data_IF_434016014937
#
_entry.id   IF_434016014937
#
_cell.length_a   1.000
_cell.length_b   1.000
_cell.length_c   1.000
_cell.angle_alpha   90.00
_cell.angle_beta   90.00
_cell.angle_gamma   90.00
#
_symmetry.space_group_name_H-M   'P 1'
#
loop_
_entity.id
_entity.type
_entity.pdbx_description
1 polymer ?
#
# COMPACT_ATOMS: atom_id res chain seq x y z
N UNK A 1 0.66 -22.20 -38.59
CA UNK A 1 0.78 -22.50 -37.18
C UNK A 1 -0.21 -21.74 -36.28
N UNK A 2 -0.54 -22.19 -35.97
CA UNK A 2 -1.79 -21.37 -34.90
C UNK A 2 -1.38 -21.13 -34.03
N UNK A 3 -0.42 -19.84 -33.15
CA UNK A 3 -0.30 -19.61 -31.82
C UNK A 3 -2.32 -19.76 -31.05
N UNK A 4 -1.99 -20.12 -30.24
CA UNK A 4 -3.25 -20.58 -29.57
C UNK A 4 -3.38 -18.67 -28.95
N UNK A 5 -4.27 -17.97 -29.11
CA UNK A 5 -4.94 -16.43 -28.48
C UNK A 5 -4.94 -16.80 -26.64
N UNK A 6 -5.67 -17.27 -26.47
CA UNK A 6 -6.07 -18.23 -24.98
C UNK A 6 -4.37 -18.18 -24.28
N UNK A 7 -3.05 -18.70 -24.97
CA UNK A 7 -2.18 -18.95 -24.22
C UNK A 7 -1.45 -17.40 -24.27
N UNK A 8 -1.68 -16.61 -25.43
CA UNK A 8 -0.91 -15.52 -25.03
C UNK A 8 -2.17 -14.85 -23.75
N UNK A 9 -3.24 -15.17 -23.99
CA UNK A 9 -3.92 -13.85 -23.03
C UNK A 9 -3.86 -14.56 -21.55
N UNK A 10 -3.44 -15.53 -21.30
CA UNK A 10 -3.36 -16.31 -20.01
C UNK A 10 -1.92 -15.73 -19.21
N UNK A 11 -0.89 -15.93 -20.60
CA UNK A 11 0.25 -14.71 -20.33
C UNK A 11 0.67 -13.25 -19.86
N UNK A 12 -0.64 -12.45 -20.48
CA UNK A 12 -0.79 -11.32 -20.40
C UNK A 12 -1.43 -11.17 -18.91
N UNK A 13 -2.51 -11.68 -18.46
CA UNK A 13 -2.87 -11.62 -17.38
C UNK A 13 -2.46 -12.33 -15.92
N UNK A 14 -0.93 -13.41 -16.32
CA UNK A 14 -0.42 -13.84 -15.31
C UNK A 14 1.17 -12.57 -15.46
N UNK A 15 1.19 -12.01 -16.34
CA UNK A 15 2.52 -10.82 -15.94
C UNK A 15 1.78 -9.30 -15.67
N UNK A 16 0.34 -9.47 -15.77
CA UNK A 16 -0.21 -8.29 -15.14
C UNK A 16 -0.50 -8.66 -13.27
N UNK A 17 -0.64 -9.81 -12.35
CA UNK A 17 -0.66 -10.48 -11.12
C UNK A 17 0.88 -10.56 -10.66
N UNK A 18 2.10 -10.15 -11.52
CA UNK A 18 3.34 -10.20 -10.38
C UNK A 18 3.75 -8.45 -10.15
N UNK A 19 2.84 -7.18 -10.70
CA UNK A 19 3.35 -6.02 -10.50
C UNK A 19 2.68 -5.62 -9.77
N UNK A 20 2.16 -6.30 -8.49
CA UNK A 20 1.65 -5.36 -7.23
C UNK A 20 3.51 -5.38 -6.61
N UNK A 21 3.20 -4.14 -6.58
CA UNK A 21 4.83 -3.46 -5.73
C UNK A 21 4.88 -4.23 -4.39
N UNK A 22 6.38 -4.48 -4.19
CA UNK A 22 6.44 -5.38 -2.68
C UNK A 22 5.94 -4.37 -2.01
N UNK A 23 6.36 -2.92 -2.03
CA UNK A 23 5.64 -1.89 -1.06
C UNK A 23 4.44 -1.70 -0.64
N UNK A 24 3.47 -1.55 -1.60
CA UNK A 24 2.37 -1.40 -1.43
C UNK A 24 1.82 -2.71 -0.53
N UNK A 25 2.43 -4.02 -1.04
CA UNK A 25 2.12 -5.00 -0.10
C UNK A 25 2.38 -4.25 1.33
N UNK A 26 3.46 -4.44 1.56
CA UNK A 26 3.97 -3.97 3.21
C UNK A 26 2.95 -2.97 3.92
N UNK A 27 2.56 -1.64 3.21
CA UNK A 27 1.87 -0.78 3.91
C UNK A 27 0.68 -1.47 4.46
N UNK A 28 -0.23 -1.95 3.05
CA UNK A 28 -1.47 -3.08 3.34
C UNK A 28 -1.22 -4.15 4.92
N UNK A 29 -0.10 -5.04 4.56
CA UNK A 29 0.12 -5.77 5.24
C UNK A 29 0.36 -5.39 6.99
N UNK A 30 0.78 -4.15 7.17
CA UNK A 30 1.07 -3.20 8.34
C UNK A 30 -0.35 -3.20 8.55
N UNK A 31 -0.75 -2.05 7.97
CA UNK A 31 -2.62 -2.03 8.17
C UNK A 31 -3.23 -3.23 8.56
N UNK A 32 -3.18 -3.97 8.17
CA UNK A 32 -4.01 -5.66 7.73
C UNK A 32 -3.61 -6.00 9.68
N UNK A 33 -2.37 -6.66 9.60
CA UNK A 33 -1.99 -6.96 10.99
C UNK A 33 -2.39 -6.37 12.09
N UNK A 34 -2.05 -4.70 11.99
CA UNK A 34 -2.34 -3.96 13.43
C UNK A 34 -3.88 -4.04 13.68
N UNK A 35 -4.78 -3.74 12.53
CA UNK A 35 -5.84 -3.77 13.02
C UNK A 35 -6.62 -5.39 13.16
N UNK A 36 -5.83 -6.18 12.52
CA UNK A 36 -6.92 -7.69 12.99
C UNK A 36 -6.20 -7.82 14.55
N UNK A 37 -5.25 -7.82 14.82
CA UNK A 37 -4.78 -7.79 16.35
C UNK A 37 -5.28 -6.67 17.10
N UNK A 38 -5.84 -5.95 16.70
CA UNK A 38 -6.43 -4.88 18.09
C UNK A 38 -8.18 -5.26 18.09
N UNK A 39 -8.73 -5.77 16.78
CA UNK A 39 -9.80 -6.17 16.22
C UNK A 39 -10.34 -7.26 17.60
N UNK A 40 -8.91 -8.16 17.35
CA UNK A 40 -8.90 -9.63 18.35
C UNK A 40 -8.95 -9.89 19.39
N UNK A 41 -7.85 -8.47 19.98
CA UNK A 41 -7.99 -7.80 21.22
C UNK A 41 -8.83 -7.39 21.80
N UNK A 42 -9.82 -6.85 21.34
CA UNK A 42 -11.52 -6.14 21.63
C UNK A 42 -12.54 -7.38 21.54
N UNK A 43 -12.63 -8.63 20.95
CA UNK A 43 -12.99 -9.38 20.83
C UNK A 43 -13.05 -10.43 22.13
N UNK A 44 -11.64 -10.56 22.14
CA UNK A 44 -11.50 -11.29 23.63
C UNK A 44 -11.68 -10.79 24.70
N UNK A 45 -11.93 -8.93 24.86
CA UNK A 45 -12.37 -8.52 26.19
C UNK A 45 -13.83 -8.64 26.07
N UNK A 46 -15.01 -8.92 24.85
CA UNK A 46 -16.18 -9.17 25.06
C UNK A 46 -16.63 -10.42 25.77
N UNK A 47 -17.24 -10.16 26.53
CA UNK A 47 -18.20 -11.03 27.37
C UNK A 47 -19.40 -11.91 26.35
N UNK A 48 -19.70 -11.23 25.33
CA UNK A 48 -20.84 -11.86 24.68
C UNK A 48 -20.33 -11.93 22.92
N UNK A 49 -20.63 -12.63 22.60
CA UNK A 49 -20.00 -12.37 20.93
C UNK A 49 -20.95 -11.76 20.16
N UNK A 50 -19.91 -11.13 19.40
CA UNK A 50 -20.13 -10.23 18.78
C UNK A 50 -20.43 -10.61 17.24
N UNK A 51 -21.42 -10.46 16.89
CA UNK A 51 -22.21 -11.38 15.41
C UNK A 51 -21.78 -10.63 15.08
N UNK A 52 -22.21 -8.54 14.70
CA UNK A 52 -22.30 -7.94 13.76
C UNK A 52 -21.45 -6.44 14.63
N UNK A 53 -21.07 -5.58 13.37
CA UNK A 53 -20.76 -4.10 13.99
C UNK A 53 -20.77 -3.22 13.19
N UNK A 54 -20.63 -1.94 13.60
CA UNK A 54 -19.92 -0.90 12.36
C UNK A 54 -19.32 -0.37 12.59
N UNK A 55 -18.62 0.37 12.01
CA UNK A 55 -17.14 0.79 11.78
C UNK A 55 -17.06 2.21 11.12
N UNK A 56 -16.20 2.67 11.85
CA UNK A 56 -15.95 4.21 11.05
C UNK A 56 -14.47 4.90 11.50
N UNK A 57 -13.88 5.75 10.30
CA UNK A 57 -12.39 6.15 11.25
C UNK A 57 -12.98 7.60 11.31
N UNK A 58 -11.55 8.47 12.18
CA UNK A 58 -11.87 10.01 12.03
C UNK A 58 -11.49 11.07 11.72
N UNK A 59 -10.82 10.66 10.15
CA UNK A 59 -10.63 10.88 9.21
C UNK A 59 -11.05 10.10 7.89
N UNK A 60 -12.15 10.99 7.42
CA UNK A 60 -13.01 10.02 6.18
C UNK A 60 -11.81 10.04 4.98
N UNK A 61 -11.31 10.91 4.42
CA UNK A 61 -9.77 10.24 3.80
C UNK A 61 -9.09 9.19 3.84
N UNK A 62 -8.97 8.35 4.99
CA UNK A 62 -8.87 7.11 5.22
C UNK A 62 -9.54 6.04 4.61
N UNK A 63 -11.07 5.96 4.94
CA UNK A 63 -12.41 5.24 4.79
C UNK A 63 -11.88 4.32 3.41
N UNK A 64 -11.24 5.18 2.35
CA UNK A 64 -11.21 4.74 0.87
C UNK A 64 -10.17 3.06 0.72
N UNK A 65 -8.87 3.42 1.91
CA UNK A 65 -8.08 2.94 2.07
C UNK A 65 -8.04 1.52 2.97
N UNK A 66 -9.07 2.20 4.38
CA UNK A 66 -8.97 1.14 5.77
C UNK A 66 -10.27 0.54 5.71
N UNK A 67 -11.21 0.90 5.35
CA UNK A 67 -12.50 0.27 5.01
C UNK A 67 -12.77 -0.83 4.56
N UNK A 68 -11.63 -1.03 3.42
CA UNK A 68 -11.95 -3.00 2.54
C UNK A 68 -11.11 -3.74 3.45
N UNK A 69 -10.05 -3.46 4.11
CA UNK A 69 -9.62 -4.33 4.64
C UNK A 69 -10.03 -4.29 6.31
N UNK A 70 -11.12 -3.86 6.96
CA UNK A 70 -11.71 -3.94 8.39
C UNK A 70 -12.58 -4.72 7.79
N UNK A 71 -13.06 -4.40 6.58
CA UNK A 71 -14.67 -5.67 6.02
C UNK A 71 -13.99 -7.03 6.26
N UNK A 72 -12.75 -6.96 5.12
CA UNK A 72 -12.55 -8.41 5.03
C UNK A 72 -11.66 -9.21 6.45
N UNK A 73 -11.23 -8.08 7.51
CA UNK A 73 -10.71 -9.21 8.81
C UNK A 73 -11.95 -9.65 9.46
N UNK A 74 -13.20 -8.49 9.08
CA UNK A 74 -14.28 -9.15 9.95
C UNK A 74 -14.91 -10.06 9.54
N UNK A 75 -15.25 -9.97 8.27
CA UNK A 75 -15.68 -11.34 7.52
C UNK A 75 -14.46 -12.68 7.73
N UNK A 76 -13.21 -12.63 7.60
CA UNK A 76 -12.75 -13.96 8.41
C UNK A 76 -12.51 -14.47 9.53
N UNK A 77 -13.87 -13.17 10.74
CA UNK A 77 -13.64 -14.17 11.82
C UNK A 77 -15.25 -14.19 11.77
N UNK A 78 -16.05 -14.34 10.60
CA UNK A 78 -17.30 -14.80 10.86
C UNK A 78 -18.41 -13.15 11.31
N UNK A 79 -18.07 -12.03 11.41
CA UNK A 79 -18.54 -10.85 11.72
C UNK A 79 -19.09 -10.01 10.94
N UNK A 80 -20.54 -10.00 10.75
CA UNK A 80 -21.28 -9.29 9.64
C UNK A 80 -20.87 -7.46 9.96
N UNK A 81 -20.34 -7.13 8.85
CA UNK A 81 -20.12 -6.07 8.87
C UNK A 81 -21.57 -5.07 8.27
N UNK A 82 -22.28 -4.22 8.93
CA UNK A 82 -23.26 -3.36 8.91
C UNK A 82 -23.40 -1.67 8.26
N UNK A 83 -22.16 -1.23 8.03
CA UNK A 83 -21.86 -0.11 7.69
C UNK A 83 -21.12 0.87 8.56
N UNK A 84 -21.16 2.40 8.16
CA UNK A 84 -20.41 2.99 8.71
C UNK A 84 -21.14 3.90 10.28
N UNK A 85 -22.43 3.88 10.20
CA UNK A 85 -23.66 4.79 11.02
C UNK A 85 -23.77 3.67 12.63
N UNK A 86 -23.76 4.08 13.32
CA UNK A 86 -23.69 3.56 14.89
C UNK A 86 -25.04 2.90 14.49
N UNK A 87 -26.00 1.23 14.83
CA UNK A 87 -26.91 0.98 15.02
C UNK A 87 -27.22 0.71 16.54
N UNK A 88 -28.49 0.88 16.59
CA UNK A 88 -28.65 0.44 18.05
C UNK A 88 -28.59 -0.87 18.42
N UNK A 89 -28.12 -1.44 19.69
CA UNK A 89 -27.72 -2.50 20.09
C UNK A 89 -26.61 -3.58 19.21
N UNK A 90 -25.71 -2.56 18.56
CA UNK A 90 -24.62 -3.38 17.97
C UNK A 90 -23.61 -2.34 18.37
N UNK A 91 -22.04 -3.08 18.15
CA UNK A 91 -21.29 -2.92 18.44
C UNK A 91 -20.59 -1.58 17.21
N UNK A 92 -20.55 -0.58 17.95
CA UNK A 92 -19.21 0.47 16.93
C UNK A 92 -18.49 0.81 17.20
N UNK A 93 -17.25 0.49 15.96
CA UNK A 93 -15.78 0.42 16.54
C UNK A 93 -15.36 2.11 15.65
N UNK A 94 -14.71 2.93 16.42
CA UNK A 94 -14.36 3.90 15.65
C UNK A 94 -12.49 4.17 15.81
N UNK A 95 -12.49 4.20 14.75
CA UNK A 95 -10.36 3.78 14.44
C UNK A 95 -10.45 5.82 14.71
N UNK A 96 -9.39 5.76 15.80
CA UNK A 96 -8.52 7.17 15.69
C UNK A 96 -7.48 7.18 15.25
N UNK A 97 -7.02 7.51 13.78
CA UNK A 97 -6.04 7.39 13.78
C UNK A 97 -4.83 8.58 14.03
N UNK A 98 -3.59 8.41 14.59
CA UNK A 98 -2.98 9.50 15.21
C UNK A 98 -1.70 10.07 13.79
N UNK A 99 -1.25 8.69 13.74
CA UNK A 99 -0.07 8.63 12.52
C UNK A 99 -0.41 7.67 11.42
N UNK A 100 -0.41 8.01 10.16
CA UNK A 100 -0.50 6.96 9.52
C UNK A 100 -0.04 7.78 8.33
N UNK A 101 1.95 7.12 8.18
CA UNK A 101 2.53 7.43 7.48
C UNK A 101 3.78 6.59 6.47
N UNK A 102 4.24 7.00 5.51
CA UNK A 102 5.05 6.06 4.40
C UNK A 102 6.14 7.32 4.49
N UNK A 103 7.42 7.35 4.63
CA UNK A 103 8.19 7.96 4.19
C UNK A 103 9.57 7.21 3.90
N UNK A 104 10.15 7.88 2.72
CA UNK A 104 11.61 7.34 2.35
C UNK A 104 12.47 7.92 2.45
N UNK A 105 13.60 7.62 3.05
CA UNK A 105 14.79 8.33 2.98
C UNK A 105 16.23 7.54 1.99
N UNK A 106 16.73 8.67 1.63
CA UNK A 106 17.91 8.11 0.95
C UNK A 106 19.12 7.73 1.28
N UNK A 107 19.30 6.17 1.07
CA UNK A 107 20.42 5.14 1.22
C UNK A 107 21.66 5.94 0.62
N UNK A 108 22.51 6.47 1.54
CA UNK A 108 24.06 7.05 1.37
C UNK A 108 24.90 5.89 0.54
N UNK A 109 24.41 4.79 0.46
CA UNK A 109 25.19 3.80 0.40
C UNK A 109 24.77 2.71 -1.13
N UNK A 110 23.41 2.85 -1.65
CA UNK A 110 22.75 2.60 -2.78
C UNK A 110 22.11 3.74 -3.40
N UNK A 111 22.80 3.95 -4.82
CA UNK A 111 22.18 5.15 -5.41
C UNK A 111 20.97 4.82 -6.01
N UNK A 112 20.31 3.70 -5.84
CA UNK A 112 18.70 3.27 -6.24
C UNK A 112 18.02 2.70 -5.52
N UNK A 113 17.84 2.65 -4.17
CA UNK A 113 16.98 2.30 -3.03
C UNK A 113 17.14 3.14 -2.06
N UNK A 114 15.65 3.33 -1.52
CA UNK A 114 15.33 4.13 -0.22
C UNK A 114 15.44 3.36 0.74
N UNK A 115 15.54 3.82 1.92
CA UNK A 115 14.92 3.21 3.08
C UNK A 115 13.52 4.02 3.45
N UNK A 116 12.51 2.68 3.38
CA UNK A 116 10.97 2.93 3.18
C UNK A 116 10.55 2.62 4.60
N UNK A 117 9.84 3.57 5.71
CA UNK A 117 9.33 3.48 7.07
C UNK A 117 7.79 3.87 6.81
N UNK A 118 7.02 2.91 6.91
CA UNK A 118 5.61 2.80 7.19
C UNK A 118 5.52 3.02 9.13
N UNK A 119 4.57 4.04 9.05
CA UNK A 119 3.89 3.73 10.54
C UNK A 119 2.55 3.76 10.63
N UNK A 120 2.03 3.34 11.01
CA UNK A 120 0.76 3.57 11.82
C UNK A 120 0.10 3.43 13.02
N UNK A 121 -0.28 4.16 13.90
CA UNK A 121 -0.44 4.90 15.19
C UNK A 121 -1.58 5.37 15.13
N UNK A 122 -2.40 5.15 16.41
CA UNK A 122 -3.41 5.40 16.55
C UNK A 122 -4.58 4.71 17.53
N UNK A 123 -6.13 4.49 18.01
CA UNK A 123 -6.69 3.81 19.02
C UNK A 123 -8.25 3.56 18.29
N UNK A 124 -8.29 2.22 18.66
CA UNK A 124 -9.53 1.57 18.26
C UNK A 124 -10.69 1.58 19.74
N UNK A 125 -12.30 2.92 19.47
CA UNK A 125 -12.79 2.82 20.80
C UNK A 125 -14.07 2.00 19.85
N UNK A 126 -14.49 1.17 20.95
CA UNK A 126 -15.59 0.76 21.19
C UNK A 126 -16.52 1.48 21.94
N UNK A 127 -18.28 0.87 21.21
CA UNK A 127 -18.88 1.89 21.96
C UNK A 127 -20.25 0.90 22.01
N UNK A 128 -20.82 0.61 22.67
CA UNK A 128 -21.94 0.11 22.85
C UNK A 128 -23.33 0.32 23.73
N UNK A 129 -24.29 0.38 24.21
CA UNK A 129 -25.23 0.60 25.05
C UNK A 129 -25.53 -0.12 26.66
N UNK A 130 -25.03 -1.08 26.03
CA UNK A 130 -24.93 -1.77 27.43
C UNK A 130 -23.73 -2.56 27.87
N UNK A 131 -22.41 -2.67 26.93
CA UNK A 131 -21.14 -2.73 27.23
C UNK A 131 -20.24 -1.57 27.79
N UNK A 132 -19.14 -2.05 28.77
CA UNK A 132 -18.12 -1.11 28.41
C UNK A 132 -17.56 -0.51 27.14
N UNK A 133 -17.30 0.53 27.08
CA UNK A 133 -15.93 1.05 26.30
C UNK A 133 -15.13 0.12 26.77
N UNK A 134 -14.25 0.10 25.57
CA UNK A 134 -12.96 -0.61 25.54
C UNK A 134 -11.84 0.35 24.43
N UNK A 135 -11.05 1.06 24.98
CA UNK A 135 -10.18 1.41 23.79
C UNK A 135 -8.65 0.31 23.85
N UNK A 136 -8.49 0.26 22.91
CA UNK A 136 -7.19 -0.73 22.12
C UNK A 136 -6.22 0.46 21.34
N UNK A 137 -5.10 0.77 21.67
CA UNK A 137 -4.06 1.09 21.48
C UNK A 137 -3.41 0.22 20.35
N UNK A 138 -3.18 1.02 18.74
CA UNK A 138 -2.11 0.67 17.74
C UNK A 138 -1.14 1.24 17.76
N UNK A 139 0.12 0.58 17.84
CA UNK A 139 1.23 1.06 17.56
C UNK A 139 2.50 0.59 16.55
N UNK A 140 2.26 0.34 15.41
CA UNK A 140 3.44 -0.28 14.79
C UNK A 140 3.49 -0.20 13.41
N UNK A 141 4.91 -0.15 13.47
CA UNK A 141 5.98 0.17 12.09
C UNK A 141 6.70 -0.76 11.36
N UNK A 142 7.22 -0.58 10.25
CA UNK A 142 8.15 -1.40 9.62
C UNK A 142 9.17 -0.31 8.89
N UNK A 143 10.20 -1.00 8.70
CA UNK A 143 11.31 -0.62 7.44
C UNK A 143 11.81 -1.60 6.81
N UNK A 144 11.78 -1.29 5.73
CA UNK A 144 12.43 -2.04 4.81
C UNK A 144 13.14 -1.19 3.46
N UNK A 145 13.99 -1.72 2.82
CA UNK A 145 14.70 -1.29 1.90
C UNK A 145 13.90 -1.19 0.06
N UNK A 146 13.83 -0.42 -0.40
CA UNK A 146 12.89 -0.62 -1.79
C UNK A 146 13.53 0.37 -2.72
N UNK A 147 13.29 -0.16 -4.45
CA UNK A 147 13.18 0.72 -5.55
C UNK A 147 12.71 2.25 -5.31
N UNK A 148 13.97 2.99 -5.62
CA UNK A 148 13.07 4.17 -6.32
C UNK A 148 11.92 4.63 -7.59
N UNK A 149 11.89 2.92 -8.14
CA UNK A 149 10.86 2.62 -9.10
C UNK A 149 9.63 2.24 -8.29
N UNK A 150 10.30 1.50 -7.36
CA UNK A 150 8.43 0.86 -6.54
C UNK A 150 8.36 2.03 -5.74
N UNK A 151 8.76 3.21 -5.06
CA UNK A 151 8.62 3.95 -4.12
C UNK A 151 7.88 4.56 -5.34
N UNK A 152 7.92 5.09 -6.22
CA UNK A 152 6.93 6.00 -7.23
C UNK A 152 5.58 5.45 -7.70
N UNK A 153 5.57 4.07 -8.01
CA UNK A 153 4.62 3.35 -7.93
C UNK A 153 3.13 3.20 -6.51
N UNK A 154 4.35 3.32 -5.54
CA UNK A 154 3.75 2.98 -4.48
C UNK A 154 2.87 4.53 -4.17
N UNK A 155 3.68 5.57 -4.24
CA UNK A 155 2.58 7.08 -4.68
C UNK A 155 1.75 7.18 -5.40
N UNK A 156 1.90 6.48 -6.76
CA UNK A 156 0.28 6.32 -7.48
C UNK A 156 -0.63 6.14 -6.86
N UNK A 157 -0.68 5.10 -5.78
CA UNK A 157 -1.41 4.06 -5.57
C UNK A 157 -1.72 4.34 -4.13
N UNK A 158 -1.26 5.49 -3.45
CA UNK A 158 -1.48 5.45 -2.20
C UNK A 158 -2.16 6.77 -1.92
N UNK A 159 -3.17 6.86 -1.13
CA UNK A 159 -3.73 8.23 -0.47
C UNK A 159 -2.38 8.76 -0.30
N UNK A 160 -2.24 10.64 -1.22
CA UNK A 160 -1.30 11.53 -1.28
C UNK A 160 -1.15 11.94 0.80
N UNK A 161 -2.01 11.89 1.69
CA UNK A 161 -1.70 12.46 2.94
C UNK A 161 -1.55 11.60 3.68
N UNK A 162 -1.04 9.98 3.25
CA UNK A 162 -0.30 9.02 4.09
C UNK A 162 1.24 8.99 3.68
N UNK A 163 1.53 9.52 2.05
CA UNK A 163 2.81 9.00 1.37
C UNK A 163 3.55 10.33 1.53
N UNK A 164 4.48 10.30 2.27
CA UNK A 164 6.07 11.51 1.37
C UNK A 164 6.49 11.88 0.26
N UNK A 165 6.75 12.87 0.15
CA UNK A 165 7.96 12.83 -1.12
C UNK A 165 9.06 12.02 -1.05
N UNK A 166 9.06 11.76 -2.28
CA UNK A 166 10.80 10.80 -2.69
C UNK A 166 11.59 12.10 -2.56
N UNK A 167 12.90 12.00 -1.59
CA UNK A 167 13.96 12.77 -1.64
C UNK A 167 14.17 12.87 -3.02
N UNK A 168 14.39 14.08 -3.39
CA UNK A 168 15.27 14.32 -4.83
C UNK A 168 16.40 13.30 -4.82
N UNK A 169 16.99 12.51 -5.56
CA UNK A 169 18.10 11.96 -5.70
C UNK A 169 18.86 13.06 -6.32
N UNK A 170 19.97 13.02 -5.44
CA UNK A 170 21.39 13.48 -6.02
C UNK A 170 21.57 13.27 -7.02
N UNK A 171 21.16 12.84 -8.50
CA UNK A 171 21.47 11.88 -10.32
C UNK A 171 22.18 13.44 -10.08
N UNK A 172 23.74 13.22 -10.59
CA UNK A 172 23.92 14.49 -11.24
C UNK A 172 23.49 14.74 -12.57
N UNK A 173 23.51 16.22 -12.73
CA UNK A 173 23.19 16.64 -14.17
C UNK A 173 23.94 15.52 -15.09
N UNK A 174 25.04 15.37 -15.22
CA UNK A 174 25.58 14.15 -15.61
C UNK A 174 24.49 13.35 -16.05
N UNK A 175 24.39 12.27 -15.14
CA UNK A 175 23.76 11.34 -15.33
C UNK A 175 22.07 11.34 -16.43
N UNK A 176 21.62 12.52 -15.81
CA UNK A 176 20.33 13.21 -16.44
C UNK A 176 20.77 13.35 -18.00
N UNK A 177 21.71 13.68 -18.41
CA UNK A 177 22.15 14.37 -19.32
C UNK A 177 22.75 13.04 -20.41
N UNK A 178 23.49 12.42 -20.17
CA UNK A 178 24.34 11.42 -20.31
C UNK A 178 23.46 10.13 -20.87
N UNK A 179 22.13 9.82 -20.29
CA UNK A 179 21.36 8.66 -20.44
C UNK A 179 21.01 8.92 -22.05
N UNK A 180 20.51 9.95 -22.20
CA UNK A 180 19.24 10.31 -23.49
C UNK A 180 20.49 10.20 -24.65
N UNK A 181 21.51 11.00 -24.05
CA UNK A 181 22.65 11.24 -25.44
C UNK A 181 23.23 9.61 -25.29
N UNK A 182 23.24 8.93 -24.88
CA UNK A 182 23.90 7.72 -25.44
C UNK A 182 22.98 7.16 -25.99
N UNK A 183 21.72 7.07 -25.40
CA UNK A 183 20.48 6.07 -26.69
C UNK A 183 20.44 7.08 -27.39
N UNK A 184 20.56 8.27 -27.87
CA UNK A 184 20.07 9.00 -29.19
C UNK A 184 21.79 8.30 -30.04
N UNK A 185 23.12 8.17 -29.38
CA UNK A 185 24.18 8.03 -30.17
C UNK A 185 23.67 6.57 -30.71
N UNK A 186 23.74 5.82 -29.86
CA UNK A 186 23.50 4.20 -30.53
C UNK A 186 22.45 4.28 -31.53
N UNK A 187 21.09 4.51 -31.31
CA UNK A 187 20.48 4.74 -32.48
C UNK A 187 20.87 5.36 -33.68
N UNK A 188 21.49 6.67 -33.65
CA UNK A 188 22.31 7.25 -35.01
C UNK A 188 23.21 5.73 -35.17
N UNK A 189 24.28 5.68 -34.77
CA UNK A 189 25.16 4.75 -35.47
C UNK A 189 24.64 3.58 -35.65
N UNK A 190 23.70 3.20 -35.01
CA UNK A 190 22.61 1.57 -35.77
C UNK A 190 22.06 2.20 -36.76
N UNK A 191 21.67 3.49 -37.22
CA UNK A 191 21.15 3.88 -38.82
C UNK A 191 21.62 4.14 -39.71
N UNK A 192 22.88 4.95 -38.60
CA UNK A 192 24.02 4.69 -40.27
C UNK A 192 24.74 3.31 -41.01
N UNK A 193 24.83 2.22 -40.00
CA UNK A 193 25.44 1.05 -39.99
C UNK A 193 24.75 0.05 -41.13
N UNK A 194 23.12 0.40 -41.00
CA UNK A 194 21.96 -0.24 -41.88
C UNK A 194 21.88 0.24 -43.22
N UNK A 195 22.22 1.76 -43.18
CA UNK A 195 22.46 2.45 -44.68
C UNK A 195 23.69 1.94 -45.25
N UNK A 196 24.66 1.82 -44.77
CA UNK A 196 26.16 1.61 -45.11
C UNK A 196 26.37 0.16 -45.83
N UNK A 197 25.65 -1.18 -45.12
CA UNK A 197 25.82 -2.36 -45.20
C UNK A 197 24.83 -2.47 -46.72
N UNK A 198 23.82 -1.57 -46.72
CA UNK A 198 23.17 -2.13 -47.93
C UNK A 198 23.28 -1.25 -48.99
N UNK A 199 24.09 -0.57 -49.07
CA UNK A 199 24.73 -0.03 -50.34
C UNK A 199 26.14 -0.77 -50.71
N UNK A 200 26.52 -1.96 -50.42
CA UNK A 200 27.11 -2.86 -50.78
C UNK A 200 26.65 -4.00 -51.59
#
# INVERSE_FOLDING_TARGET
MKLNLHVLFCFVLLGLQCFASSDVKNIYSLTKTTIDSSISEILSKSVDSITALTFTTSIEEYDSFLEPTVVQILQEKGINYLGKLPIKNTVHLRLQIEEFSLKWNILESMKDSLDEIGVLQGKIITSHPTMPSFVVIMNSSYRSNVSILDAKRTMKVLPTMIVSEIPASNTSLVEEILTPVLYLGTAAITLLLLFTVRTQ
#
